data_IF_835977374989
#
_entry.id   IF_835977374989
#
_cell.length_a   1.000
_cell.length_b   1.000
_cell.length_c   1.000
_cell.angle_alpha   90.00
_cell.angle_beta   90.00
_cell.angle_gamma   90.00
#
_symmetry.space_group_name_H-M   'P 1'
#
loop_
_entity.id
_entity.type
_entity.pdbx_description
1 polymer ?
#
# COMPACT_ATOMS: atom_id res chain seq x y z
N UNK A 1 7.73 35.71 -47.72
CA UNK A 1 6.20 35.89 -47.82
C UNK A 1 5.92 35.12 -46.18
N UNK A 2 4.85 35.46 -45.57
CA UNK A 2 4.28 35.25 -44.32
C UNK A 2 4.50 34.88 -42.94
N UNK A 3 4.68 36.83 -42.60
CA UNK A 3 4.55 36.96 -40.90
C UNK A 3 3.37 36.42 -40.34
N UNK A 4 4.14 35.66 -38.85
CA UNK A 4 3.01 35.95 -38.23
C UNK A 4 3.53 35.60 -36.93
N UNK A 5 3.53 37.19 -36.21
CA UNK A 5 4.32 37.09 -34.38
C UNK A 5 2.81 36.83 -34.03
N UNK A 6 3.38 35.79 -32.80
CA UNK A 6 2.32 35.89 -31.48
C UNK A 6 3.05 37.04 -30.12
N UNK A 7 1.93 37.88 -30.18
CA UNK A 7 2.10 39.61 -28.92
C UNK A 7 2.42 38.12 -27.44
N UNK A 8 3.21 38.68 -26.80
CA UNK A 8 2.94 38.75 -25.38
C UNK A 8 2.15 39.03 -24.78
N UNK A 9 1.52 37.86 -23.52
CA UNK A 9 0.55 38.38 -22.20
C UNK A 9 1.61 39.02 -20.74
N UNK A 10 1.17 40.03 -20.56
CA UNK A 10 1.65 40.51 -19.07
C UNK A 10 1.29 40.57 -17.94
N UNK A 11 2.47 40.61 -17.44
CA UNK A 11 2.32 41.59 -15.64
C UNK A 11 1.51 40.45 -15.01
N UNK A 12 2.29 40.20 -13.70
CA UNK A 12 1.84 39.93 -12.31
C UNK A 12 3.01 40.29 -11.63
N UNK A 13 3.83 40.65 -11.50
CA UNK A 13 4.93 41.11 -10.00
C UNK A 13 4.46 41.55 -8.64
N UNK A 14 4.60 40.76 -8.12
CA UNK A 14 3.98 41.02 -6.40
C UNK A 14 4.65 42.63 -5.91
N UNK A 15 3.42 43.41 -5.47
CA UNK A 15 3.45 44.46 -4.15
C UNK A 15 3.53 44.21 -2.81
N UNK A 16 4.41 44.58 -2.20
CA UNK A 16 4.05 44.34 -0.55
C UNK A 16 3.93 45.50 0.00
N UNK A 17 3.41 44.96 1.53
CA UNK A 17 2.95 45.94 2.82
C UNK A 17 2.02 46.64 3.40
N UNK A 18 1.41 45.92 4.38
CA UNK A 18 0.96 46.86 5.72
C UNK A 18 0.43 46.38 6.78
N UNK A 19 0.92 46.15 7.80
CA UNK A 19 1.07 46.75 9.18
C UNK A 19 -0.63 47.41 10.07
N UNK A 20 -0.33 47.20 11.09
CA UNK A 20 -1.10 47.62 12.21
C UNK A 20 -2.27 46.38 12.63
N UNK A 21 -2.20 46.43 13.89
CA UNK A 21 -1.91 47.09 14.88
C UNK A 21 -2.83 47.21 16.16
N UNK A 22 -2.49 46.55 17.31
CA UNK A 22 -3.21 46.60 18.48
C UNK A 22 -5.00 46.60 18.75
N UNK A 23 -5.39 45.86 19.90
CA UNK A 23 -5.30 45.92 21.07
C UNK A 23 -5.60 45.01 22.25
N UNK A 24 -5.60 45.14 22.96
CA UNK A 24 -5.38 44.19 24.61
C UNK A 24 -6.67 44.25 25.30
N UNK A 25 -6.88 42.80 25.87
CA UNK A 25 -7.58 42.64 27.00
C UNK A 25 -8.90 42.18 27.11
N UNK A 26 -9.32 41.81 28.05
CA UNK A 26 -9.04 41.13 29.35
C UNK A 26 -9.11 39.67 30.16
N UNK A 27 -8.33 39.11 30.55
CA UNK A 27 -8.68 38.59 32.09
C UNK A 27 -9.95 37.86 32.54
N UNK A 28 -9.79 36.67 32.42
CA UNK A 28 -10.84 36.43 32.86
C UNK A 28 -10.60 34.52 33.50
N UNK A 29 -10.37 34.56 34.95
CA UNK A 29 -10.09 33.46 35.75
C UNK A 29 -11.51 32.82 36.65
N UNK A 30 -11.15 31.70 36.49
CA UNK A 30 -12.18 30.45 37.27
C UNK A 30 -12.66 29.99 36.33
N UNK A 31 -13.49 28.76 36.15
CA UNK A 31 -12.57 27.61 37.11
C UNK A 31 -13.98 26.21 36.99
N UNK A 32 -13.93 25.13 36.22
CA UNK A 32 -14.08 23.72 37.13
C UNK A 32 -13.56 22.39 35.93
N UNK A 33 -13.21 21.74 36.44
CA UNK A 33 -12.76 20.02 35.21
C UNK A 33 -14.44 19.37 34.98
N UNK A 34 -13.84 19.10 33.48
CA UNK A 34 -14.89 18.53 33.11
C UNK A 34 -14.12 16.88 32.28
N UNK A 35 -14.15 16.14 32.53
CA UNK A 35 -14.06 14.45 32.47
C UNK A 35 -13.97 14.62 30.68
N UNK A 36 -12.77 14.65 30.39
CA UNK A 36 -12.54 13.78 28.93
C UNK A 36 -11.34 12.88 28.96
N UNK A 37 -11.56 11.46 29.33
CA UNK A 37 -11.32 10.27 28.73
C UNK A 37 -11.41 10.53 27.21
N UNK A 38 -10.49 10.76 26.76
CA UNK A 38 -9.95 10.24 25.07
C UNK A 38 -8.71 9.84 25.23
N UNK A 39 -8.37 8.73 25.62
CA UNK A 39 -7.04 7.59 25.07
C UNK A 39 -7.24 8.33 23.79
N UNK A 40 -6.08 9.21 23.41
CA UNK A 40 -5.98 9.11 21.76
C UNK A 40 -4.81 8.14 21.91
N UNK A 41 -5.01 6.73 21.81
CA UNK A 41 -4.45 5.45 21.50
C UNK A 41 -4.19 5.82 19.84
N UNK A 42 -2.89 6.59 19.30
CA UNK A 42 -2.72 6.55 17.73
C UNK A 42 -2.32 4.69 17.69
N UNK A 43 -3.62 3.91 17.55
CA UNK A 43 -3.35 2.93 17.14
C UNK A 43 -3.82 3.13 16.00
N UNK A 44 -2.56 3.28 14.79
CA UNK A 44 -2.52 2.91 13.52
C UNK A 44 -1.67 2.56 13.23
N UNK A 45 -0.32 2.80 13.88
CA UNK A 45 1.08 2.07 13.59
C UNK A 45 1.87 0.76 13.99
N UNK A 46 1.09 0.91 15.43
CA UNK A 46 1.39 -0.63 16.08
C UNK A 46 1.00 -2.30 15.43
N UNK A 47 0.31 -2.13 14.77
CA UNK A 47 -0.28 -3.01 13.57
C UNK A 47 0.56 -3.29 12.46
N UNK A 48 1.02 -2.67 12.05
CA UNK A 48 2.09 -2.94 10.65
C UNK A 48 3.57 -3.13 10.99
N UNK A 49 3.74 -2.83 12.48
CA UNK A 49 4.97 -2.91 13.17
C UNK A 49 5.29 -4.65 12.48
N UNK A 50 4.52 -5.40 12.94
CA UNK A 50 4.60 -7.13 12.47
C UNK A 50 5.07 -7.36 11.31
N UNK A 51 5.04 -6.65 10.21
CA UNK A 51 5.34 -6.88 8.89
C UNK A 51 7.05 -5.98 8.79
N UNK A 52 7.02 -4.95 9.12
CA UNK A 52 8.09 -4.66 9.35
C UNK A 52 9.40 -5.32 10.12
N UNK A 53 9.34 -5.64 10.79
CA UNK A 53 9.91 -6.51 11.86
C UNK A 53 10.13 -7.47 11.41
N UNK A 54 9.39 -8.34 10.65
CA UNK A 54 9.13 -9.79 9.63
C UNK A 54 10.07 -9.28 8.31
N UNK A 55 10.32 -7.89 7.88
CA UNK A 55 10.84 -8.27 6.59
C UNK A 55 12.07 -7.80 6.83
N UNK A 56 12.65 -6.87 8.18
CA UNK A 56 14.01 -6.39 8.43
C UNK A 56 15.52 -6.58 7.99
N UNK A 57 15.46 -8.27 7.88
CA UNK A 57 16.67 -9.13 7.88
C UNK A 57 16.33 -9.66 6.36
N UNK A 58 15.04 -9.64 6.18
CA UNK A 58 14.62 -10.90 4.62
C UNK A 58 14.31 -10.18 3.64
N UNK A 59 14.12 -8.98 3.62
CA UNK A 59 13.39 -8.51 2.48
C UNK A 59 14.44 -8.38 1.42
N UNK A 60 16.18 -7.95 1.48
CA UNK A 60 17.10 -7.88 0.34
C UNK A 60 17.13 -8.84 -0.10
N UNK A 61 17.02 -10.38 0.52
CA UNK A 61 16.72 -11.60 -0.22
C UNK A 61 15.82 -11.70 -0.65
N UNK A 62 14.59 -11.57 -0.04
CA UNK A 62 13.47 -11.99 -0.91
C UNK A 62 13.18 -11.36 -2.34
N UNK A 63 13.47 -10.04 -2.24
CA UNK A 63 13.71 -9.15 -3.24
C UNK A 63 14.90 -10.10 -4.57
N UNK A 64 16.03 -10.56 -4.02
CA UNK A 64 16.96 -11.12 -5.37
C UNK A 64 16.29 -12.15 -5.42
N UNK A 65 15.87 -13.12 -4.60
CA UNK A 65 14.86 -14.48 -4.90
C UNK A 65 13.82 -13.72 -6.20
N UNK A 66 13.38 -12.88 -5.35
CA UNK A 66 12.16 -12.62 -7.12
C UNK A 66 12.33 -11.95 -8.30
N UNK A 67 13.63 -11.42 -8.03
CA UNK A 67 14.58 -10.50 -9.59
C UNK A 67 15.17 -12.00 -10.36
N UNK A 68 15.48 -13.03 -9.30
CA UNK A 68 16.13 -14.48 -10.23
C UNK A 68 15.13 -15.26 -10.56
N UNK A 69 13.69 -15.25 -10.31
CA UNK A 69 12.46 -15.79 -10.65
C UNK A 69 12.45 -17.47 -10.17
N UNK A 70 13.12 -17.42 -8.65
CA UNK A 70 13.11 -18.52 -8.25
C UNK A 70 12.92 -18.01 -6.43
N UNK A 71 11.65 -18.66 -6.26
CA UNK A 71 11.74 -18.50 -4.57
C UNK A 71 12.03 -19.83 -3.49
N UNK A 72 13.33 -19.40 -2.85
CA UNK A 72 13.91 -20.33 -1.99
C UNK A 72 14.00 -20.08 -0.34
N UNK A 73 13.42 -18.78 0.02
CA UNK A 73 13.43 -19.07 1.17
C UNK A 73 11.91 -18.10 1.68
N UNK A 74 11.50 -18.35 2.87
CA UNK A 74 10.24 -18.14 3.66
C UNK A 74 9.81 -16.63 3.89
N UNK A 75 9.40 -16.29 2.96
CA UNK A 75 8.90 -14.89 2.97
C UNK A 75 7.48 -14.43 2.83
N UNK A 76 6.68 -15.25 1.89
CA UNK A 76 5.65 -14.92 1.41
C UNK A 76 4.47 -14.38 2.42
N UNK A 77 4.46 -14.89 3.61
CA UNK A 77 3.30 -14.27 4.01
C UNK A 77 3.44 -12.76 4.74
N UNK A 78 4.42 -12.39 4.35
CA UNK A 78 4.79 -11.32 5.30
C UNK A 78 5.31 -9.78 4.05
N UNK A 79 5.59 -10.33 2.73
CA UNK A 79 6.40 -9.59 1.33
C UNK A 79 4.77 -10.03 0.73
N UNK A 80 4.11 -10.42 0.59
CA UNK A 80 2.65 -10.55 -0.11
C UNK A 80 1.18 -11.11 0.96
N UNK A 81 1.40 -10.37 1.32
CA UNK A 81 0.18 -10.44 2.82
C UNK A 81 -1.11 -10.57 1.96
N UNK A 82 -2.15 -11.61 2.34
CA UNK A 82 -3.19 -11.88 2.12
C UNK A 82 -4.39 -11.12 3.37
N UNK A 83 -5.53 -11.59 2.96
CA UNK A 83 -6.54 -11.23 3.94
C UNK A 83 -6.81 -12.20 4.70
N UNK A 84 -7.59 -11.61 5.78
CA UNK A 84 -7.49 -12.46 7.19
C UNK A 84 -8.60 -13.72 6.81
N UNK A 85 -8.24 -14.73 7.16
CA UNK A 85 -9.25 -15.53 7.02
C UNK A 85 -9.01 -16.16 5.86
N UNK A 86 -8.06 -16.21 4.92
CA UNK A 86 -7.71 -17.03 3.77
C UNK A 86 -6.78 -18.33 4.05
N UNK A 87 -5.62 -17.84 4.99
CA UNK A 87 -4.82 -19.03 5.61
C UNK A 87 -5.34 -19.30 6.99
N UNK A 88 -4.70 -20.50 6.89
CA UNK A 88 -5.02 -21.65 8.00
C UNK A 88 -3.77 -21.82 8.90
N UNK A 89 -2.78 -21.38 8.48
CA UNK A 89 -1.39 -21.75 9.24
C UNK A 89 -1.20 -20.60 9.77
N UNK A 90 -0.28 -20.71 11.14
CA UNK A 90 0.03 -19.60 12.40
C UNK A 90 0.82 -18.45 11.76
N UNK A 91 1.49 -18.93 10.72
CA UNK A 91 1.95 -17.64 10.11
C UNK A 91 1.07 -17.10 8.92
N UNK A 92 0.20 -17.21 8.33
CA UNK A 92 -0.41 -17.04 7.26
C UNK A 92 -2.27 -15.73 8.26
N UNK A 93 -2.02 -16.72 9.45
CA UNK A 93 -2.77 -15.94 10.30
C UNK A 93 -1.99 -14.45 11.05
N UNK A 94 -0.81 -15.04 11.77
CA UNK A 94 0.06 -13.57 12.16
C UNK A 94 -0.03 -12.56 10.93
N UNK A 95 0.22 -13.20 9.76
CA UNK A 95 0.73 -11.60 8.84
C UNK A 95 -0.47 -11.69 7.80
N UNK A 96 -1.60 -12.09 8.57
CA UNK A 96 -2.87 -11.98 7.34
C UNK A 96 -3.27 -10.33 7.69
N UNK A 97 -3.35 -9.56 6.39
CA UNK A 97 -4.36 -8.42 6.42
C UNK A 97 -5.57 -8.42 6.91
N UNK A 98 -6.13 -7.50 8.03
CA UNK A 98 -7.20 -7.79 8.67
C UNK A 98 -8.44 -7.09 7.68
N UNK A 99 -8.37 -6.03 7.13
CA UNK A 99 -9.30 -5.61 6.16
C UNK A 99 -8.58 -4.67 4.79
N UNK A 100 -9.94 -4.19 4.29
CA UNK A 100 -9.39 -3.16 3.06
C UNK A 100 -8.73 -1.96 3.85
N UNK A 101 -8.70 -1.51 4.92
CA UNK A 101 -8.22 -0.43 5.70
C UNK A 101 -6.89 -0.95 6.15
N UNK A 102 -7.04 -1.78 6.70
CA UNK A 102 -5.28 -2.22 6.88
C UNK A 102 -4.60 -2.42 5.72
N UNK A 103 -4.79 -2.95 4.46
CA UNK A 103 -4.39 -2.70 2.99
C UNK A 103 -4.08 -1.40 2.60
N UNK A 104 -5.24 -0.87 2.76
CA UNK A 104 -4.53 0.72 2.70
C UNK A 104 -3.60 1.60 3.19
N UNK A 105 -3.44 1.20 4.85
CA UNK A 105 -2.37 2.02 5.67
C UNK A 105 -1.28 1.11 5.25
N UNK A 106 -1.09 -0.49 4.72
CA UNK A 106 0.00 -1.22 4.29
C UNK A 106 0.63 -0.43 3.11
N UNK A 107 -0.23 0.11 2.16
CA UNK A 107 0.54 1.06 0.89
C UNK A 107 1.11 2.13 1.23
N UNK A 108 0.10 2.81 2.22
CA UNK A 108 0.61 4.45 2.30
C UNK A 108 1.89 4.32 3.45
N UNK A 109 2.09 3.61 4.28
CA UNK A 109 3.15 3.18 5.20
C UNK A 109 4.68 3.66 4.26
N UNK A 110 5.41 4.24 4.69
CA UNK A 110 6.51 4.55 4.05
C UNK A 110 7.65 3.63 3.68
N UNK A 111 7.92 2.58 4.40
CA UNK A 111 8.38 1.32 4.64
C UNK A 111 8.23 0.69 3.50
N UNK A 112 6.90 0.12 4.31
CA UNK A 112 5.91 -1.20 2.89
C UNK A 112 5.46 -1.37 2.50
N UNK A 113 4.83 0.28 1.98
CA UNK A 113 4.43 0.84 0.32
C UNK A 113 5.60 0.60 -0.46
N UNK A 114 6.41 1.21 -0.12
CA UNK A 114 7.76 1.15 -1.86
C UNK A 114 8.28 -0.09 -1.59
N UNK A 115 8.28 -0.95 -0.56
CA UNK A 115 8.92 -2.31 -0.98
C UNK A 115 7.88 -3.34 -1.68
N UNK A 116 6.67 -3.53 -1.19
CA UNK A 116 5.81 -4.38 -2.23
C UNK A 116 5.70 -3.64 -3.45
N UNK A 117 5.93 -2.23 -3.66
CA UNK A 117 5.41 -2.10 -4.89
C UNK A 117 6.99 -2.22 -5.60
N UNK A 118 8.01 -2.49 -4.96
CA UNK A 118 9.82 -2.79 -5.70
C UNK A 118 9.26 -4.28 -5.95
N UNK A 119 8.82 -5.79 -5.29
CA UNK A 119 8.44 -6.53 -5.42
C UNK A 119 7.39 -6.85 -6.44
N UNK A 120 6.47 -6.39 -6.54
CA UNK A 120 5.56 -6.58 -7.37
C UNK A 120 6.33 -5.79 -8.93
N UNK A 121 6.98 -4.90 -8.77
CA UNK A 121 7.69 -4.39 -10.43
C UNK A 121 8.57 -5.57 -10.45
N UNK A 122 9.28 -5.97 -9.33
CA UNK A 122 10.50 -7.32 -9.90
C UNK A 122 9.77 -8.29 -10.29
N UNK A 123 8.94 -8.39 -10.09
CA UNK A 123 7.93 -9.85 -11.29
C UNK A 123 7.66 -9.51 -12.41
N UNK A 124 7.16 -8.51 -12.47
CA UNK A 124 7.15 -7.64 -14.17
C UNK A 124 8.51 -7.89 -15.07
N UNK A 125 9.27 -7.44 -13.96
CA UNK A 125 10.72 -7.71 -15.61
C UNK A 125 11.01 -8.67 -15.43
N UNK A 126 10.60 -10.10 -14.34
CA UNK A 126 10.80 -11.58 -14.86
C UNK A 126 10.85 -11.87 -16.74
N UNK A 127 11.62 -12.73 -16.43
CA UNK A 127 10.85 -13.67 -18.26
C UNK A 127 9.89 -14.72 -17.76
N UNK A 128 8.95 -14.23 -19.02
CA UNK A 128 7.90 -15.86 -18.63
C UNK A 128 6.81 -14.95 -17.64
N UNK A 129 5.81 -16.05 -17.33
CA UNK A 129 4.83 -15.33 -16.65
C UNK A 129 3.99 -16.93 -16.25
N UNK A 130 4.41 -17.55 -15.67
CA UNK A 130 4.21 -18.72 -14.51
C UNK A 130 4.41 -18.59 -13.22
N UNK A 131 3.61 -18.29 -12.54
CA UNK A 131 4.16 -17.69 -10.88
C UNK A 131 4.09 -19.43 -10.42
N UNK A 132 3.97 -20.36 -10.46
CA UNK A 132 3.96 -21.87 -10.34
C UNK A 132 5.70 -21.93 -10.29
N UNK A 133 6.46 -22.32 -11.69
CA UNK A 133 7.91 -21.95 -11.71
C UNK A 133 8.65 -21.31 -10.98
N UNK A 134 7.79 -20.08 -10.57
CA UNK A 134 8.84 -18.90 -10.01
C UNK A 134 8.66 -19.62 -8.41
N UNK A 135 7.18 -19.64 -7.72
CA UNK A 135 6.85 -19.41 -6.35
C UNK A 135 6.70 -20.79 -5.62
N UNK A 136 6.14 -21.85 -6.49
CA UNK A 136 5.31 -22.83 -6.44
C UNK A 136 3.76 -22.91 -6.64
N UNK A 137 3.60 -24.10 -6.67
CA UNK A 137 1.84 -23.95 -6.23
C UNK A 137 1.19 -22.98 -4.99
N UNK A 138 1.49 -23.63 -4.06
CA UNK A 138 1.06 -22.46 -2.45
C UNK A 138 1.28 -20.75 -2.71
N UNK A 139 2.47 -20.82 -3.10
CA UNK A 139 2.68 -19.48 -2.78
C UNK A 139 1.93 -18.33 -4.18
N UNK A 140 1.94 -18.93 -5.51
CA UNK A 140 1.07 -18.56 -6.45
C UNK A 140 -0.44 -18.46 -6.15
N UNK A 141 -0.62 -19.18 -5.45
CA UNK A 141 -2.20 -19.14 -4.86
C UNK A 141 -2.61 -17.43 -4.20
N UNK A 142 -1.32 -17.78 -2.90
CA UNK A 142 -1.29 -16.18 -1.98
C UNK A 142 -0.38 -15.18 -3.05
N UNK A 143 0.37 -15.08 -3.59
CA UNK A 143 0.15 -14.06 -4.93
C UNK A 143 -0.96 -13.39 -5.20
N UNK A 144 -1.62 -14.61 -5.99
CA UNK A 144 -2.61 -14.09 -6.63
C UNK A 144 -4.02 -13.30 -5.68
N UNK A 145 -4.32 -13.76 -4.71
CA UNK A 145 -4.59 -13.58 -3.74
C UNK A 145 -4.17 -11.81 -2.77
N UNK A 146 -3.38 -11.79 -3.01
CA UNK A 146 -2.24 -10.28 -2.34
C UNK A 146 -2.26 -9.36 -3.48
N UNK A 147 -2.18 -9.61 -4.51
CA UNK A 147 -2.68 -8.82 -5.76
C UNK A 147 -3.99 -8.37 -5.83
N UNK A 148 -4.86 -9.68 -5.76
CA UNK A 148 -6.26 -8.92 -5.75
C UNK A 148 -6.80 -7.83 -4.49
N UNK A 149 -6.05 -8.22 -3.20
CA UNK A 149 -6.17 -7.34 -2.26
C UNK A 149 -5.90 -6.05 -2.69
N UNK A 150 -4.57 -6.18 -3.25
CA UNK A 150 -3.81 -5.02 -3.27
C UNK A 150 -4.50 -3.87 -4.01
N UNK A 151 -4.57 -4.59 -5.41
CA UNK A 151 -5.34 -4.08 -6.44
C UNK A 151 -6.78 -3.15 -5.82
N UNK A 152 -7.69 -4.16 -4.90
CA UNK A 152 -9.01 -3.36 -4.55
C UNK A 152 -8.76 -1.95 -3.72
N UNK A 153 -7.60 -2.09 -2.92
CA UNK A 153 -6.72 -1.01 -1.87
C UNK A 153 -6.12 -0.30 -2.55
N UNK A 154 -6.25 -0.04 -3.92
CA UNK A 154 -5.14 1.24 -4.48
C UNK A 154 -6.25 1.51 -5.88
N UNK A 155 -5.69 2.36 -6.38
CA UNK A 155 -5.79 2.77 -8.06
C UNK A 155 -4.99 2.42 -8.72
N UNK A 156 -3.77 1.81 -8.58
CA UNK A 156 -2.64 1.59 -9.30
C UNK A 156 -2.71 0.89 -10.03
N UNK A 157 -2.48 0.87 -11.48
CA UNK A 157 -2.72 0.09 -13.02
C UNK A 157 -1.75 -1.10 -12.84
N UNK A 158 -0.09 -1.11 -11.90
CA UNK A 158 0.69 -2.09 -11.71
C UNK A 158 -0.55 -3.59 -11.11
N UNK A 159 -1.04 -3.11 -10.12
CA UNK A 159 -1.63 -4.64 -9.82
C UNK A 159 -2.71 -5.60 -10.93
N UNK A 160 -3.06 -4.49 -11.04
CA UNK A 160 -3.70 -5.15 -12.52
C UNK A 160 -3.27 -6.03 -13.61
N UNK A 161 -2.34 -5.31 -13.71
CA UNK A 161 -1.07 -5.80 -15.04
C UNK A 161 -0.89 -6.71 -13.95
N UNK A 162 -0.18 -6.65 -13.11
CA UNK A 162 0.52 -8.05 -12.60
C UNK A 162 -0.46 -9.31 -12.86
N UNK A 163 -1.70 -9.00 -12.22
CA UNK A 163 -3.09 -10.18 -12.10
C UNK A 163 -3.03 -10.83 -13.92
N UNK A 164 -3.21 -9.83 -14.67
CA UNK A 164 -3.53 -9.82 -15.89
C UNK A 164 -2.26 -10.88 -16.42
N UNK A 165 -1.01 -10.50 -15.82
CA UNK A 165 0.38 -11.50 -16.71
C UNK A 165 0.44 -12.89 -15.50
N UNK A 166 0.12 -13.03 -14.84
CA UNK A 166 1.01 -13.99 -13.92
C UNK A 166 -0.38 -15.04 -13.71
N UNK A 167 -1.52 -14.10 -13.79
CA UNK A 167 -2.56 -15.01 -13.30
C UNK A 167 -3.97 -14.76 -14.77
N UNK A 168 -3.42 -14.40 -16.00
CA UNK A 168 -4.37 -14.30 -16.78
C UNK A 168 -5.72 -13.66 -16.52
N UNK A 169 -5.50 -12.59 -15.64
CA UNK A 169 -6.41 -11.37 -15.41
C UNK A 169 -7.40 -12.38 -14.38
N UNK A 170 -7.28 -13.43 -13.84
CA UNK A 170 -8.11 -13.58 -12.65
C UNK A 170 -7.31 -13.85 -11.37
N UNK A 171 -8.90 -12.78 -10.83
CA UNK A 171 -8.56 -12.71 -9.31
C UNK A 171 -9.05 -13.50 -8.63
N UNK A 172 -8.85 -13.56 -7.33
CA UNK A 172 -8.92 -14.32 -6.36
C UNK A 172 -10.39 -14.26 -5.56
N UNK A 173 -11.32 -15.12 -6.28
CA UNK A 173 -12.56 -14.93 -5.48
C UNK A 173 -12.84 -14.86 -4.36
N UNK A 174 -12.22 -15.77 -3.23
CA UNK A 174 -12.31 -15.95 -1.73
C UNK A 174 -12.13 -14.21 -1.66
N UNK A 175 -11.11 -13.76 -1.79
CA UNK A 175 -10.67 -12.23 -1.52
C UNK A 175 -11.71 -11.54 -2.09
N UNK A 176 -12.03 -11.24 -3.04
CA UNK A 176 -13.32 -10.13 -3.56
C UNK A 176 -14.26 -10.55 -2.41
N UNK A 177 -14.96 -12.18 -2.44
CA UNK A 177 -16.00 -12.65 -1.38
C UNK A 177 -16.03 -11.92 -0.18
N UNK A 178 -14.52 -11.73 0.38
CA UNK A 178 -14.81 -11.55 1.43
C UNK A 178 -14.32 -9.68 1.67
N UNK A 179 -14.04 -8.94 0.29
CA UNK A 179 -14.33 -7.52 0.70
C UNK A 179 -15.80 -7.01 0.08
N UNK A 180 -16.83 -8.08 -0.02
CA UNK A 180 -18.35 -8.21 -0.36
C UNK A 180 -17.96 -7.29 -2.05
N UNK A 181 -16.61 -7.63 -2.87
CA UNK A 181 -16.53 -7.09 -4.22
C UNK A 181 -17.44 -8.22 -5.29
N UNK A 182 -18.12 -8.33 -6.40
CA UNK A 182 -18.61 -9.05 -7.01
C UNK A 182 -17.72 -9.52 -8.17
N UNK A 183 -16.61 -10.87 -8.46
CA UNK A 183 -16.12 -11.06 -9.19
C UNK A 183 -16.61 -10.36 -10.02
N UNK A 184 -15.55 -9.49 -11.15
CA UNK A 184 -16.57 -9.29 -12.80
C UNK A 184 -16.41 -11.12 -13.32
N UNK A 185 -17.57 -11.39 -13.82
CA UNK A 185 -17.49 -12.65 -15.02
C UNK A 185 -17.19 -12.08 -16.32
#
# INVERSE_FOLDING_TARGET
MGRLARPANPGGRRAPVAAGGHDRGPTGLWQAPGAGSVCAVTSGDDSLDRFVTAQEQIYPRALEEIRRGAKRTHWMWFIFPQLAGLGRSAMAQRYAIADIEEARAYLAHPLLGPRYVECAEALQDLIGSDPVAVLGETDATKLRSSLTLFEAASGRPLFAAALDRWFGGVRDELTLAKLGTPSAQ
#
